data_IF_679191212585
#
_entry.id   IF_679191212585
#
_cell.length_a   1.000
_cell.length_b   1.000
_cell.length_c   1.000
_cell.angle_alpha   90.00
_cell.angle_beta   90.00
_cell.angle_gamma   90.00
#
_symmetry.space_group_name_H-M   'P 1'
#
loop_
_entity.id
_entity.type
_entity.pdbx_description
1 polymer ?
#
# COMPACT_ATOMS: atom_id res chain seq x y z
N UNK A 1 -1.65 10.04 -13.27
CA UNK A 1 -3.10 10.49 -12.93
C UNK A 1 -3.99 9.80 -12.50
N UNK A 2 -3.99 8.28 -11.88
CA UNK A 2 -4.99 8.17 -11.46
C UNK A 2 -5.37 8.59 -10.11
N UNK A 3 -6.06 8.03 -9.26
CA UNK A 3 -6.76 8.22 -7.82
C UNK A 3 -5.78 8.64 -6.44
N UNK A 4 -5.17 7.79 -6.56
CA UNK A 4 -4.66 6.16 -5.64
C UNK A 4 -2.98 6.20 -5.32
N UNK A 5 -2.35 6.14 -6.74
CA UNK A 5 -1.05 6.13 -6.67
C UNK A 5 -0.01 7.28 -7.16
N UNK A 6 0.88 8.10 -6.25
CA UNK A 6 1.35 9.05 -6.73
C UNK A 6 2.79 8.57 -6.56
N UNK A 7 4.03 9.62 -7.17
CA UNK A 7 4.96 9.47 -7.64
C UNK A 7 6.03 9.84 -5.71
N UNK A 8 5.88 10.57 -5.01
CA UNK A 8 5.73 10.62 -4.03
C UNK A 8 4.32 10.59 -2.75
N UNK A 9 4.97 10.14 -1.54
CA UNK A 9 3.74 9.34 -0.84
C UNK A 9 4.18 9.60 0.33
N UNK A 10 3.72 9.53 1.56
CA UNK A 10 3.86 9.28 3.01
C UNK A 10 3.68 8.26 3.50
N UNK A 11 4.63 7.43 3.69
CA UNK A 11 4.23 6.25 4.68
C UNK A 11 4.06 6.02 6.24
N UNK A 12 3.00 5.57 6.79
CA UNK A 12 3.22 5.04 8.18
C UNK A 12 3.65 3.43 7.97
N UNK A 13 4.80 3.35 9.39
CA UNK A 13 5.06 2.44 9.31
C UNK A 13 5.36 1.69 10.68
N UNK A 14 6.07 0.81 10.87
CA UNK A 14 6.21 -0.64 12.29
C UNK A 14 7.02 -1.26 11.65
N UNK A 15 8.09 -1.43 12.19
CA UNK A 15 9.26 -2.60 11.83
C UNK A 15 9.86 -3.81 13.29
N UNK A 16 9.76 -4.91 12.92
CA UNK A 16 9.73 -5.61 13.60
C UNK A 16 11.27 -6.47 13.45
N UNK A 17 12.52 -6.01 14.02
CA UNK A 17 13.86 -6.55 13.57
C UNK A 17 14.56 -7.89 14.67
N UNK A 18 13.82 -8.76 14.41
CA UNK A 18 14.07 -10.02 15.19
C UNK A 18 13.02 -9.87 16.44
N UNK A 19 12.56 -9.11 16.90
CA UNK A 19 11.38 -9.31 18.14
C UNK A 19 9.67 -9.95 17.60
N UNK A 20 8.94 -9.00 17.26
CA UNK A 20 7.70 -9.60 17.63
C UNK A 20 7.35 -10.27 15.94
N UNK A 21 6.77 -11.13 15.33
CA UNK A 21 6.82 -11.84 13.69
C UNK A 21 5.40 -12.04 13.20
N UNK A 22 5.02 -12.71 12.29
CA UNK A 22 3.59 -12.45 11.90
C UNK A 22 2.33 -12.90 11.83
N UNK A 23 2.58 -13.35 13.25
CA UNK A 23 0.81 -13.16 14.21
C UNK A 23 0.72 -11.95 15.08
N UNK A 24 1.87 -11.79 14.98
CA UNK A 24 1.46 -10.48 16.27
C UNK A 24 1.63 -9.01 14.94
N UNK A 25 2.34 -9.28 14.71
CA UNK A 25 2.40 -8.45 13.13
C UNK A 25 0.86 -7.80 12.51
N UNK A 26 0.07 -8.97 12.10
CA UNK A 26 -0.92 -8.70 10.87
C UNK A 26 -2.19 -8.67 13.10
N UNK A 27 -1.98 -8.88 13.86
CA UNK A 27 -2.70 -8.68 15.01
C UNK A 27 -3.10 -7.07 15.44
N UNK A 28 -1.80 -6.75 15.21
CA UNK A 28 -1.46 -5.16 15.69
C UNK A 28 -1.85 -4.53 14.41
N UNK A 29 -1.64 -4.75 12.83
CA UNK A 29 -2.01 -3.88 11.67
C UNK A 29 -3.46 -3.75 11.62
N UNK A 30 -4.31 -5.02 12.51
CA UNK A 30 -6.15 -5.73 12.69
C UNK A 30 -6.41 -4.82 13.42
N UNK A 31 -5.75 -4.45 14.53
CA UNK A 31 -5.99 -3.78 15.56
C UNK A 31 -6.16 -2.09 15.48
N UNK A 32 -4.96 -1.90 15.05
CA UNK A 32 -5.12 -0.49 14.24
C UNK A 32 -5.94 -0.33 13.01
N UNK A 33 -6.37 -0.58 11.84
CA UNK A 33 -7.59 -0.29 11.20
C UNK A 33 -8.90 -0.58 11.81
N UNK A 34 -9.25 -1.99 12.69
CA UNK A 34 -10.44 -1.99 13.05
C UNK A 34 -10.76 -0.90 14.19
N UNK A 35 -9.91 -0.83 15.45
CA UNK A 35 -10.67 -0.29 16.57
C UNK A 35 -10.02 0.91 16.48
N UNK A 36 -8.91 1.35 16.32
CA UNK A 36 -8.36 2.83 16.35
C UNK A 36 -8.75 3.51 14.91
N UNK A 37 -8.94 3.18 13.87
CA UNK A 37 -9.39 4.27 12.53
C UNK A 37 -10.59 3.73 12.41
N UNK A 38 -11.28 2.70 13.06
CA UNK A 38 -12.32 2.17 12.80
C UNK A 38 -13.06 2.08 11.56
N UNK A 39 -12.27 1.26 10.63
CA UNK A 39 -12.53 0.85 9.65
C UNK A 39 -13.05 -0.44 9.98
N UNK A 40 -14.67 -0.46 9.06
CA UNK A 40 -15.94 -1.45 8.86
C UNK A 40 -14.98 -2.79 8.05
N UNK A 41 -15.57 -4.11 8.96
CA UNK A 41 -14.89 -5.28 8.21
C UNK A 41 -15.55 -5.62 7.10
N UNK A 42 -16.67 -5.32 7.29
CA UNK A 42 -17.58 -5.83 6.01
C UNK A 42 -17.30 -4.65 4.55
N UNK A 43 -16.00 -4.08 5.06
CA UNK A 43 -15.63 -2.90 3.71
C UNK A 43 -14.00 -3.71 3.82
N UNK A 44 -13.45 -4.48 4.19
CA UNK A 44 -12.15 -4.90 5.03
C UNK A 44 -12.13 -6.37 3.84
N UNK A 45 -10.91 -6.22 2.99
CA UNK A 45 -10.03 -7.56 2.40
C UNK A 45 -8.73 -7.38 2.65
N UNK A 46 -8.18 -8.72 2.45
CA UNK A 46 -7.06 -8.87 2.68
C UNK A 46 -6.66 -9.98 1.14
N UNK A 47 -5.15 -9.89 0.82
CA UNK A 47 -4.21 -10.96 0.04
C UNK A 47 -2.79 -11.75 0.88
N UNK A 48 -2.73 -13.08 0.59
CA UNK A 48 -1.79 -13.48 1.19
C UNK A 48 -1.14 -14.89 0.45
N UNK A 49 0.06 -14.80 0.40
CA UNK A 49 0.81 -15.33 -0.35
C UNK A 49 0.99 -16.49 -0.79
N UNK A 50 0.24 -17.22 -1.59
CA UNK A 50 -0.11 -18.56 -2.31
C UNK A 50 1.31 -19.27 -2.59
N UNK A 51 2.27 -19.09 -2.33
CA UNK A 51 3.48 -19.47 -3.00
C UNK A 51 3.40 -19.08 -4.55
N UNK A 52 4.79 -19.49 -5.04
CA UNK A 52 5.19 -19.01 -6.36
C UNK A 52 6.44 -20.38 -6.83
N UNK A 53 6.82 -19.45 -8.41
CA UNK A 53 7.74 -20.67 -8.54
C UNK A 53 9.06 -20.71 -8.20
N UNK A 54 9.58 -19.92 -6.97
CA UNK A 54 10.54 -19.74 -6.48
C UNK A 54 10.49 -20.31 -5.16
N UNK A 55 9.72 -20.47 -4.17
CA UNK A 55 9.02 -20.22 -2.63
C UNK A 55 7.54 -21.03 -3.16
N UNK A 56 7.51 -22.38 -3.19
CA UNK A 56 5.88 -23.09 -3.08
C UNK A 56 5.41 -23.12 -1.97
N UNK A 57 5.51 -22.74 -1.07
CA UNK A 57 4.92 -22.74 0.11
C UNK A 57 3.93 -21.45 0.40
N UNK A 58 2.71 -22.04 0.56
CA UNK A 58 1.25 -21.06 0.66
C UNK A 58 1.75 -20.35 2.48
N UNK A 59 1.52 -19.56 2.40
CA UNK A 59 1.73 -18.77 3.80
C UNK A 59 0.04 -19.31 4.51
N UNK A 60 0.28 -20.50 5.12
CA UNK A 60 -0.53 -20.89 6.11
C UNK A 60 -0.68 -20.40 7.28
N UNK A 61 0.19 -19.73 8.19
CA UNK A 61 -0.10 -18.61 9.31
C UNK A 61 -0.43 -17.44 8.98
N UNK A 62 -0.43 -16.95 8.21
CA UNK A 62 -1.07 -15.20 7.58
C UNK A 62 -2.81 -15.91 7.49
N UNK A 63 -3.24 -16.89 6.96
CA UNK A 63 -4.28 -17.41 6.53
C UNK A 63 -5.13 -17.40 7.94
N UNK A 64 -4.62 -18.23 8.59
CA UNK A 64 -5.51 -18.74 9.88
C UNK A 64 -5.28 -17.72 11.07
N UNK A 65 -4.36 -16.76 10.86
CA UNK A 65 -4.48 -15.42 11.93
C UNK A 65 -5.73 -14.87 11.00
N UNK A 66 -5.79 -13.86 10.02
CA UNK A 66 -6.71 -13.24 9.42
C UNK A 66 -8.02 -14.13 9.66
N UNK A 67 -8.66 -14.82 9.48
CA UNK A 67 -9.64 -15.99 9.53
C UNK A 67 -9.80 -15.82 11.25
N UNK A 68 -8.99 -16.11 12.31
CA UNK A 68 -9.10 -16.16 13.53
C UNK A 68 -9.30 -14.48 14.00
N UNK A 69 -8.93 -13.65 13.38
CA UNK A 69 -9.52 -12.10 13.63
C UNK A 69 -10.63 -11.51 13.00
N UNK A 70 -11.56 -12.84 12.44
CA UNK A 70 -12.99 -12.77 11.93
C UNK A 70 -12.65 -11.76 10.31
N UNK A 71 -11.81 -11.89 9.79
CA UNK A 71 -11.64 -11.96 7.93
C UNK A 71 -12.58 -13.00 7.63
N UNK A 72 -13.66 -12.58 6.89
CA UNK A 72 -13.93 -14.11 5.98
C UNK A 72 -13.56 -14.59 5.13
N UNK A 73 -13.31 -16.02 4.82
CA UNK A 73 -12.58 -16.87 3.75
C UNK A 73 -12.77 -16.46 2.50
N UNK A 74 -13.75 -15.26 2.19
CA UNK A 74 -14.57 -15.00 0.79
C UNK A 74 -13.29 -13.41 0.34
N UNK A 75 -13.07 -12.99 1.40
CA UNK A 75 -12.20 -11.91 2.01
C UNK A 75 -10.20 -11.89 2.03
N UNK A 76 -10.43 -12.89 2.31
CA UNK A 76 -8.92 -13.49 1.88
C UNK A 76 -8.10 -14.22 0.12
N UNK A 77 -7.97 -13.49 -0.45
CA UNK A 77 -7.14 -13.68 -1.68
C UNK A 77 -5.91 -14.10 -1.42
N UNK A 78 -5.97 -15.30 -2.11
CA UNK A 78 -4.21 -15.91 -2.33
C UNK A 78 -3.53 -15.70 -3.79
N UNK A 79 -2.58 -14.81 -3.88
CA UNK A 79 -1.95 -14.15 -4.70
C UNK A 79 -0.67 -14.83 -4.71
N UNK A 80 0.20 -15.24 -5.88
CA UNK A 80 1.59 -15.80 -5.98
C UNK A 80 2.40 -14.65 -6.43
N UNK A 81 1.94 -13.25 -6.46
CA UNK A 81 2.50 -12.08 -6.47
C UNK A 81 3.10 -11.15 -4.83
N UNK A 82 1.84 -11.43 -3.94
CA UNK A 82 2.10 -11.30 -2.71
C UNK A 82 3.77 -11.06 -1.91
N UNK A 83 5.08 -10.96 -2.83
CA UNK A 83 6.12 -11.72 -2.44
C UNK A 83 6.82 -9.96 -2.51
N UNK A 84 7.53 -9.36 -1.61
CA UNK A 84 8.58 -8.22 -1.74
C UNK A 84 9.63 -8.51 -1.25
N UNK A 85 10.17 -7.40 -2.30
CA UNK A 85 11.79 -7.43 -2.47
C UNK A 85 12.46 -8.65 -3.09
N UNK A 86 13.86 -8.68 -3.17
CA UNK A 86 14.49 -7.39 -2.27
C UNK A 86 14.78 -6.21 -3.08
N UNK A 87 15.23 -4.96 -2.70
CA UNK A 87 15.03 -3.16 -3.09
C UNK A 87 16.05 -3.39 -3.94
N UNK A 88 16.79 -4.47 -4.27
CA UNK A 88 18.26 -4.41 -5.15
C UNK A 88 18.19 -5.76 -5.64
N UNK A 89 19.32 -6.32 -6.29
CA UNK A 89 19.65 -7.18 -7.03
C UNK A 89 19.97 -8.67 -5.94
N UNK A 90 19.87 -8.02 -4.57
CA UNK A 90 20.33 -9.31 -3.31
C UNK A 90 19.80 -8.72 -2.02
N UNK A 91 19.65 -9.33 -0.96
CA UNK A 91 19.36 -8.52 0.08
C UNK A 91 17.90 -9.80 0.64
N UNK A 92 16.95 -8.87 1.93
CA UNK A 92 16.24 -9.41 2.34
C UNK A 92 14.59 -9.17 1.69
N UNK A 93 13.68 -10.82 1.73
CA UNK A 93 12.61 -10.31 1.08
C UNK A 93 11.72 -11.68 1.48
N UNK A 94 10.71 -11.50 1.23
CA UNK A 94 9.65 -12.32 1.92
C UNK A 94 8.19 -11.98 1.00
N UNK A 95 7.46 -13.50 1.52
CA UNK A 95 5.81 -13.12 1.69
C UNK A 95 5.69 -11.89 2.10
N UNK A 96 4.17 -10.98 2.07
CA UNK A 96 3.50 -10.25 2.21
C UNK A 96 1.75 -10.18 2.22
N UNK A 97 1.41 -9.64 3.23
CA UNK A 97 0.01 -9.72 2.94
C UNK A 97 -0.19 -8.29 3.39
N UNK A 98 -1.47 -7.52 1.87
CA UNK A 98 -1.96 -6.53 2.07
C UNK A 98 -3.35 -6.46 2.41
N UNK A 99 -3.74 -5.56 3.13
CA UNK A 99 -4.81 -5.04 3.49
C UNK A 99 -5.91 -4.01 2.68
N UNK A 100 -6.77 -4.01 2.04
CA UNK A 100 -7.23 -3.27 1.33
C UNK A 100 -8.89 -3.26 2.23
N UNK A 101 -9.73 -1.81 1.22
CA UNK A 101 -10.55 -1.42 1.68
C UNK A 101 -11.74 -1.05 0.41
N UNK A 102 -12.73 -1.11 0.76
CA UNK A 102 -13.69 -1.19 -0.35
C UNK A 102 -13.88 0.40 -0.47
N UNK A 103 -13.69 1.36 -1.83
CA UNK A 103 -13.65 3.05 -1.27
C UNK A 103 -15.14 3.42 -1.85
N UNK A 104 -15.57 2.79 -2.37
CA UNK A 104 -16.87 3.08 -3.04
C UNK A 104 -17.95 3.38 -1.91
N UNK A 105 -18.44 4.70 -1.65
CA UNK A 105 -19.48 5.03 -0.02
C UNK A 105 -20.79 4.43 -0.66
N UNK A 106 -21.64 4.65 -1.94
CA UNK A 106 -22.81 4.74 -2.09
C UNK A 106 -22.74 3.29 -2.68
N UNK A 107 -22.07 2.42 -2.32
CA UNK A 107 -22.13 1.14 -2.93
C UNK A 107 -22.16 0.41 -1.69
N UNK A 108 -22.44 -1.07 -1.39
CA UNK A 108 -21.99 -2.74 -0.85
C UNK A 108 -20.53 -3.22 -1.11
N UNK A 109 -19.79 -3.48 -0.15
CA UNK A 109 -18.81 -4.24 -0.90
C UNK A 109 -19.14 -5.28 -1.32
N UNK A 110 -18.05 -6.06 -2.05
CA UNK A 110 -18.97 -7.37 -2.98
C UNK A 110 -18.45 -8.55 -1.77
N UNK A 111 -19.15 -9.48 -1.63
CA UNK A 111 -19.15 -10.17 -0.56
C UNK A 111 -17.54 -11.46 -0.96
N UNK A 112 -17.60 -11.55 -1.87
CA UNK A 112 -15.91 -11.68 -2.29
C UNK A 112 -15.28 -10.86 -2.91
N UNK A 113 -14.06 -11.49 -2.46
CA UNK A 113 -12.57 -10.05 -2.91
C UNK A 113 -12.09 -11.16 -3.97
N UNK A 114 -12.34 -9.73 -5.03
CA UNK A 114 -11.38 -10.01 -6.52
C UNK A 114 -10.64 -9.30 -6.96
N UNK A 115 -9.93 -9.36 -6.36
CA UNK A 115 -8.77 -7.94 -7.28
C UNK A 115 -8.36 -8.32 -8.51
N UNK A 116 -8.51 -7.58 -9.41
CA UNK A 116 -7.69 -7.56 -10.83
C UNK A 116 -7.53 -6.19 -10.69
N UNK A 117 -6.28 -5.86 -11.43
CA UNK A 117 -5.81 -4.55 -11.71
C UNK A 117 -6.34 -3.31 -12.20
N UNK A 118 -8.11 -4.13 -12.36
CA UNK A 118 -8.83 -2.65 -13.45
C UNK A 118 -9.80 -2.07 -12.14
N UNK A 119 -9.44 -3.24 -11.05
CA UNK A 119 -10.89 -3.06 -10.49
C UNK A 119 -10.15 -1.84 -9.10
N UNK A 120 -10.45 -0.48 -9.23
CA UNK A 120 -9.45 0.57 -8.27
C UNK A 120 -10.12 0.54 -7.10
N UNK A 121 -11.77 -0.04 -7.17
CA UNK A 121 -12.49 0.41 -5.80
C UNK A 121 -12.47 -0.72 -4.12
N UNK A 122 -11.09 -1.07 -4.40
CA UNK A 122 -10.18 -2.07 -3.34
C UNK A 122 -8.89 -0.90 -3.71
N UNK A 123 -8.76 -0.30 -2.71
CA UNK A 123 -7.81 0.69 -2.49
C UNK A 123 -7.14 -0.05 -1.39
N UNK A 124 -5.56 -0.51 -1.62
CA UNK A 124 -4.90 -0.91 -1.03
C UNK A 124 -4.42 0.16 0.22
N UNK A 125 -4.75 -0.55 1.16
CA UNK A 125 -4.46 0.77 2.66
C UNK A 125 -3.02 0.37 3.60
N UNK A 126 -2.41 -1.09 3.27
CA UNK A 126 -1.37 -1.31 3.95
C UNK A 126 -0.77 -2.43 3.38
N UNK A 127 0.52 -2.76 3.78
CA UNK A 127 1.05 -4.22 3.78
C UNK A 127 1.61 -3.98 4.41
N UNK A 128 2.17 -6.19 5.53
CA UNK A 128 2.94 -6.40 6.50
C UNK A 128 3.81 -7.07 5.25
N UNK A 129 4.96 -6.77 5.07
CA UNK A 129 6.00 -7.51 4.50
C UNK A 129 6.69 -8.72 5.70
N UNK A 130 6.77 -9.69 5.48
CA UNK A 130 6.74 -11.00 6.27
C UNK A 130 8.79 -11.53 5.70
N UNK A 131 9.55 -10.20 5.88
CA UNK A 131 10.47 -10.55 5.41
C UNK A 131 11.30 -11.82 5.76
N UNK A 132 11.80 -13.29 5.55
CA UNK A 132 11.97 -14.34 6.09
C UNK A 132 13.21 -15.34 5.25
N UNK A 133 13.38 -14.24 4.11
CA UNK A 133 14.81 -14.94 3.18
C UNK A 133 15.43 -13.80 2.24
N UNK A 134 16.64 -14.19 2.50
CA UNK A 134 17.99 -13.50 1.37
C UNK A 134 17.33 -13.74 0.10
N UNK A 135 17.47 -13.19 -1.02
CA UNK A 135 18.04 -13.14 -2.19
C UNK A 135 19.41 -13.40 -2.31
N UNK A 136 19.86 -14.08 -2.82
CA UNK A 136 21.74 -14.39 -2.69
C UNK A 136 21.97 -13.94 -4.17
N UNK A 137 23.18 -13.63 -4.20
CA UNK A 137 24.25 -13.07 -5.66
C UNK A 137 23.50 -13.96 -6.73
N UNK A 138 23.73 -14.93 -6.30
CA UNK A 138 23.58 -16.21 -7.38
C UNK A 138 21.94 -16.47 -7.91
N UNK A 139 21.07 -15.64 -7.47
CA UNK A 139 19.60 -15.56 -7.38
C UNK A 139 18.60 -16.86 -6.00
N UNK A 140 18.93 -17.41 -5.66
CA UNK A 140 18.47 -18.11 -4.92
C UNK A 140 17.77 -17.50 -3.68
N UNK A 141 16.62 -18.06 -3.30
CA UNK A 141 15.96 -18.03 -2.19
C UNK A 141 17.04 -18.63 -0.77
N UNK A 142 17.30 -18.24 0.46
CA UNK A 142 17.37 -18.54 1.47
C UNK A 142 17.06 -18.39 3.02
N UNK A 143 16.44 -19.21 3.57
CA UNK A 143 15.88 -18.57 4.94
C UNK A 143 16.87 -17.66 5.67
N UNK A 144 16.48 -16.58 6.18
CA UNK A 144 16.90 -15.82 7.25
C UNK A 144 17.23 -15.76 8.23
N UNK A 145 18.58 -15.85 8.87
CA UNK A 145 18.42 -16.36 10.31
C UNK A 145 17.57 -15.53 11.72
N UNK A 146 17.27 -14.10 11.12
CA UNK A 146 16.68 -13.26 11.59
C UNK A 146 15.30 -13.07 10.83
N UNK A 147 14.17 -13.16 11.23
CA UNK A 147 13.07 -13.08 10.56
C UNK A 147 12.75 -11.27 11.05
N UNK A 148 12.19 -10.41 10.15
CA UNK A 148 11.80 -9.31 10.35
C UNK A 148 10.29 -8.41 9.76
N UNK A 149 9.97 -7.98 10.51
CA UNK A 149 8.63 -7.47 9.76
C UNK A 149 9.14 -6.06 9.42
N UNK A 150 8.14 -5.50 8.16
CA UNK A 150 7.74 -4.03 7.78
C UNK A 150 6.81 -3.67 6.83
N UNK A 151 6.05 -3.04 8.37
CA UNK A 151 4.68 -2.45 7.95
C UNK A 151 4.75 -1.21 7.29
N UNK A 152 4.06 -0.93 5.92
CA UNK A 152 3.70 0.18 4.72
C UNK A 152 2.74 0.61 5.11
N UNK A 153 1.85 1.23 5.40
CA UNK A 153 0.44 1.93 5.24
C UNK A 153 0.69 3.49 4.91
N UNK A 154 -0.06 3.36 3.30
CA UNK A 154 -0.52 5.09 2.45
C UNK A 154 -0.74 5.75 3.60
N UNK A 155 -0.68 6.90 3.91
CA UNK A 155 -1.15 8.14 4.65
C UNK A 155 -2.45 9.03 3.91
N UNK A 156 -1.72 9.04 2.06
CA UNK A 156 -3.00 9.85 1.76
C UNK A 156 -3.86 8.97 1.08
N UNK A 157 -3.94 7.16 1.10
CA UNK A 157 -4.99 6.48 0.96
C UNK A 157 -5.67 6.40 1.80
N UNK A 158 -5.24 5.67 3.21
CA UNK A 158 -5.90 5.93 4.21
C UNK A 158 -6.43 7.20 4.73
N UNK A 159 -6.27 8.21 4.70
CA UNK A 159 -6.88 9.91 4.79
C UNK A 159 -8.22 9.80 3.46
N UNK A 160 -7.84 9.68 2.65
CA UNK A 160 -9.43 9.83 1.51
C UNK A 160 -10.23 8.59 1.83
N UNK A 161 -9.75 7.15 2.47
CA UNK A 161 -10.96 6.47 2.74
C UNK A 161 -11.71 6.47 3.80
N UNK A 162 -10.64 7.12 5.03
CA UNK A 162 -11.54 7.85 6.53
C UNK A 162 -12.24 8.89 5.82
N UNK A 163 -12.00 9.87 5.36
CA UNK A 163 -13.04 10.91 4.81
C UNK A 163 -14.14 10.54 3.47
N UNK A 164 -14.15 9.28 2.77
CA UNK A 164 -15.31 8.40 2.14
C UNK A 164 -14.81 8.96 0.94
N UNK A 165 -13.74 9.49 0.33
CA UNK A 165 -13.32 9.79 -0.92
C UNK A 165 -12.81 8.16 -1.44
N UNK A 166 -13.07 8.59 -3.02
CA UNK A 166 -12.46 7.58 -3.96
C UNK A 166 -11.50 8.08 -4.68
N UNK A 167 -10.87 9.61 -4.29
CA UNK A 167 -9.78 10.33 -4.97
C UNK A 167 -9.39 10.95 -3.96
N UNK A 168 -7.48 10.79 -4.00
CA UNK A 168 -6.83 11.04 -3.07
C UNK A 168 -6.55 12.66 -2.75
N UNK A 169 -6.86 12.79 -4.15
CA UNK A 169 -6.52 14.60 -4.74
C UNK A 169 -7.95 15.71 -3.98
N UNK A 170 -9.11 14.78 -3.27
CA UNK A 170 -10.06 15.82 -2.96
C UNK A 170 -9.80 15.45 -1.16
N UNK A 171 -8.87 15.25 -0.63
CA UNK A 171 -8.43 14.91 0.58
C UNK A 171 -7.75 16.96 0.97
N UNK A 172 -8.04 17.02 2.62
CA UNK A 172 -7.32 18.31 2.82
C UNK A 172 -5.80 17.96 2.55
N UNK A 173 -4.97 16.71 2.42
CA UNK A 173 -3.27 17.09 1.58
C UNK A 173 -3.51 18.06 0.79
N UNK A 174 -4.33 17.47 -0.23
CA UNK A 174 -4.22 18.04 -1.97
C UNK A 174 -4.82 19.19 -2.21
N UNK A 175 -6.19 18.91 -1.58
CA UNK A 175 -6.90 20.74 -1.78
C UNK A 175 -5.98 21.56 -1.75
N UNK A 176 -5.30 22.23 -1.41
CA UNK A 176 -4.77 23.59 -1.51
C UNK A 176 -3.92 23.52 -2.70
N UNK A 177 -3.35 22.63 -3.11
CA UNK A 177 -2.58 22.54 -4.28
C UNK A 177 -3.75 22.47 -5.38
N UNK A 178 -4.56 21.68 -5.42
CA UNK A 178 -5.80 21.57 -6.33
C UNK A 178 -6.50 22.91 -6.72
N UNK A 179 -6.84 23.61 -5.48
CA UNK A 179 -6.98 25.11 -5.50
C UNK A 179 -6.41 25.98 -6.14
N UNK A 180 -4.89 26.00 -5.92
CA UNK A 180 -3.94 26.79 -6.27
C UNK A 180 -3.79 26.14 -7.80
N UNK A 181 -3.64 25.15 -8.30
CA UNK A 181 -4.21 25.03 -9.66
C UNK A 181 -5.19 25.94 -10.39
N UNK A 182 -6.63 25.21 -9.58
CA UNK A 182 -8.01 26.09 -10.45
C UNK A 182 -7.41 27.56 -10.65
N UNK A 183 -6.89 28.41 -9.39
CA UNK A 183 -6.79 29.31 -10.17
C UNK A 183 -5.81 29.80 -10.45
N UNK A 184 -4.84 29.08 -10.67
CA UNK A 184 -4.23 29.97 -11.83
C UNK A 184 -4.35 29.74 -13.21
N UNK A 185 -5.01 28.41 -13.62
CA UNK A 185 -5.26 27.93 -14.71
C UNK A 185 -6.86 28.30 -14.97
N UNK A 186 -7.34 29.23 -14.56
CA UNK A 186 -8.52 29.43 -14.30
C UNK A 186 -10.09 27.76 -14.76
N UNK A 187 -9.34 26.87 -14.77
CA UNK A 187 -10.03 25.51 -14.79
C UNK A 187 -10.66 25.37 -13.55
N UNK A 188 -11.57 24.13 -13.42
CA UNK A 188 -12.32 23.49 -12.35
C UNK A 188 -11.72 22.10 -11.86
N UNK A 189 -10.94 21.27 -11.06
CA UNK A 189 -10.99 20.24 -11.02
C UNK A 189 -11.70 19.37 -11.94
N UNK A 190 -12.96 19.58 -11.56
CA UNK A 190 -14.27 18.38 -12.05
C UNK A 190 -14.14 18.39 -13.72
N UNK A 191 -13.81 17.95 -14.57
CA UNK A 191 -13.83 18.14 -15.83
C UNK A 191 -12.20 17.85 -16.63
N UNK A 192 -11.32 18.22 -15.53
CA UNK A 192 -9.74 18.18 -15.93
C UNK A 192 -9.17 17.42 -14.71
N UNK A 193 -9.64 16.32 -14.38
CA UNK A 193 -9.18 15.91 -13.22
C UNK A 193 -7.63 15.16 -13.06
N UNK A 194 -7.79 14.39 -14.35
CA UNK A 194 -6.49 13.79 -14.64
C UNK A 194 -5.24 14.24 -15.22
N UNK A 195 -5.48 15.80 -15.60
CA UNK A 195 -4.44 16.92 -15.66
C UNK A 195 -3.96 17.35 -14.19
N UNK A 196 -4.66 17.59 -13.71
CA UNK A 196 -4.86 18.62 -12.49
C UNK A 196 -3.81 17.26 -11.24
N UNK A 197 -4.26 16.14 -11.08
CA UNK A 197 -3.81 15.23 -10.38
C UNK A 197 -2.29 15.30 -10.86
N UNK A 198 -2.10 15.08 -12.10
CA UNK A 198 -0.52 14.93 -12.65
C UNK A 198 0.27 16.18 -12.43
N UNK A 199 -0.24 17.51 -12.50
CA UNK A 199 0.33 18.64 -11.79
C UNK A 199 0.43 18.58 -10.41
N UNK A 200 -0.44 18.49 -9.59
CA UNK A 200 -0.06 18.18 -8.31
C UNK A 200 1.04 17.14 -7.92
N UNK A 201 0.32 15.88 -8.39
CA UNK A 201 1.72 14.78 -7.98
C UNK A 201 3.35 15.17 -8.50
N UNK A 202 3.17 15.91 -9.50
CA UNK A 202 4.97 15.98 -10.41
C UNK A 202 5.50 17.50 -8.81
N UNK A 203 4.34 18.21 -8.55
CA UNK A 203 4.91 19.63 -8.19
C UNK A 203 5.37 19.08 -6.80
N UNK A 204 4.25 17.81 -5.91
CA UNK A 204 4.56 17.85 -4.38
C UNK A 204 6.20 17.12 -4.56
N UNK A 205 6.04 16.13 -5.71
CA UNK A 205 7.41 15.33 -5.63
C UNK A 205 8.49 15.99 -5.97
N UNK A 206 8.77 16.66 -6.85
CA UNK A 206 9.52 17.83 -7.33
C UNK A 206 10.38 18.69 -5.98
N UNK A 207 9.14 18.64 -5.31
CA UNK A 207 9.31 20.19 -3.85
C UNK A 207 10.25 18.91 -3.21
N UNK A 208 9.56 17.75 -2.72
CA UNK A 208 10.42 16.71 -2.23
C UNK A 208 11.71 16.67 -2.23
N UNK A 209 12.23 16.39 -3.81
CA UNK A 209 13.69 15.89 -4.09
C UNK A 209 14.05 17.17 -3.90
N UNK A 210 13.71 18.46 -4.25
CA UNK A 210 14.71 19.81 -4.07
C UNK A 210 15.23 19.92 -2.63
N UNK A 211 14.07 20.09 -1.76
CA UNK A 211 13.98 19.81 -0.41
C UNK A 211 15.47 18.64 -0.12
N UNK A 212 15.90 17.62 -0.49
CA UNK A 212 17.04 17.13 0.23
C UNK A 212 17.90 17.72 -0.99
N UNK A 213 18.45 18.73 -1.41
CA UNK A 213 19.40 19.43 -1.95
C UNK A 213 19.46 18.63 -3.63
N UNK A 214 18.76 17.99 -4.01
CA UNK A 214 19.19 17.30 -5.61
C UNK A 214 18.31 18.44 -6.30
N UNK A 215 19.11 19.37 -6.83
CA UNK A 215 18.57 20.18 -8.15
C UNK A 215 18.60 19.73 -9.80
N UNK A 216 17.59 20.32 -10.20
CA UNK A 216 18.08 19.53 -11.66
C UNK A 216 19.01 20.08 -12.57
N UNK A 217 19.17 18.57 -12.84
CA UNK A 217 20.57 19.11 -13.63
C UNK A 217 20.70 17.78 -15.17
N UNK A 218 21.88 17.75 -16.21
CA UNK A 218 21.68 16.77 -16.93
C UNK A 218 22.52 15.46 -16.85
N UNK A 219 22.72 15.30 -15.28
CA UNK A 219 23.50 13.97 -15.06
C UNK A 219 22.91 13.74 -13.49
N UNK A 220 23.42 12.46 -13.31
CA UNK A 220 23.22 11.74 -11.79
C UNK A 220 21.72 11.64 -11.65
N UNK A 221 21.09 12.28 -10.30
CA UNK A 221 20.35 12.06 -9.57
C UNK A 221 19.45 13.26 -9.80
N UNK A 222 19.74 14.66 -10.87
CA UNK A 222 19.48 15.45 -11.10
C UNK A 222 18.62 15.47 -12.15
N UNK A 223 18.85 14.46 -13.18
CA UNK A 223 18.85 14.30 -14.64
C UNK A 223 17.01 13.90 -14.68
#
# INVERSE_FOLDING_TARGET
GDTTHHTFFEMLGNWSLGDYWKEEAIKMTFEFHTKILKIPLERYAVTVFSGNKDVKKQDEESIKTWLSLGVPKERILLQDDNWWGPAGERGPCGPDTEMFYWAPNNTVAPKKFTPNDKDIRWVEIGNDVLMEYEKTKDGKFVPLKQKNIDFGGGVERTLAVLNGFDDNYLTELWKPVIEKIEHLSGKKYKGNEKTMRIVADHIKASVMILSEGIVPSNKERGY
#
